data_IF_232821124455
#
_entry.id   IF_232821124455
#
_cell.length_a   1.000
_cell.length_b   1.000
_cell.length_c   1.000
_cell.angle_alpha   90.00
_cell.angle_beta   90.00
_cell.angle_gamma   90.00
#
_symmetry.space_group_name_H-M   'P 1'
#
loop_
_entity.id
_entity.type
_entity.pdbx_description
1 polymer ?
#
# COMPACT_ATOMS: atom_id res chain seq x y z
N UNK A 1 10.52 -15.71 13.09
CA UNK A 1 11.31 -15.79 12.76
C UNK A 1 12.40 -16.66 13.08
N UNK A 2 11.91 -17.77 12.30
CA UNK A 2 13.18 -19.38 12.37
C UNK A 2 13.18 -20.18 11.71
N UNK A 3 12.35 -19.43 10.08
CA UNK A 3 12.90 -20.77 8.89
C UNK A 3 13.30 -20.43 7.62
N UNK A 4 14.81 -19.96 8.22
CA UNK A 4 15.51 -19.31 7.10
C UNK A 4 16.99 -20.22 7.40
N UNK A 5 17.11 -21.00 8.16
CA UNK A 5 18.09 -21.12 8.35
C UNK A 5 18.55 -22.95 8.52
N UNK A 6 17.69 -23.73 8.00
CA UNK A 6 18.21 -24.98 7.44
C UNK A 6 18.47 -24.94 6.11
N UNK A 7 18.61 -24.60 5.09
CA UNK A 7 18.58 -24.17 3.44
C UNK A 7 20.46 -23.69 3.29
N UNK A 8 21.61 -24.08 4.21
CA UNK A 8 22.30 -23.35 3.92
C UNK A 8 23.58 -24.65 3.04
N UNK A 9 23.22 -25.35 3.27
CA UNK A 9 24.32 -26.55 2.93
C UNK A 9 24.52 -27.57 1.65
N UNK A 10 23.26 -27.25 1.11
CA UNK A 10 23.39 -27.89 -0.50
C UNK A 10 22.49 -26.77 -1.64
N UNK A 11 23.92 -26.47 -2.39
CA UNK A 11 24.12 -25.92 -3.56
C UNK A 11 23.08 -25.97 -4.60
N UNK A 12 22.82 -27.57 -4.58
CA UNK A 12 22.00 -28.03 -5.50
C UNK A 12 20.25 -28.71 -5.74
N UNK A 13 19.71 -27.79 -4.58
CA UNK A 13 18.06 -27.78 -4.18
C UNK A 13 17.59 -26.86 -5.15
N UNK A 14 16.67 -27.40 -5.69
CA UNK A 14 15.23 -26.75 -6.55
C UNK A 14 14.90 -25.39 -5.84
N UNK A 15 15.39 -24.19 -6.54
CA UNK A 15 15.05 -23.19 -5.87
C UNK A 15 13.66 -22.51 -6.25
N UNK A 16 13.30 -23.19 -7.27
CA UNK A 16 11.69 -23.00 -7.80
C UNK A 16 10.79 -22.63 -6.58
N UNK A 17 10.43 -23.91 -5.57
CA UNK A 17 9.62 -23.45 -4.23
C UNK A 17 10.03 -22.05 -3.91
N UNK A 18 11.31 -21.79 -3.79
CA UNK A 18 11.88 -20.07 -2.80
C UNK A 18 11.45 -19.18 -4.28
N UNK A 19 11.42 -19.19 -5.08
CA UNK A 19 11.13 -18.70 -6.44
C UNK A 19 9.39 -18.41 -6.49
N UNK A 20 8.82 -19.49 -6.28
CA UNK A 20 7.47 -19.23 -6.29
C UNK A 20 7.00 -18.19 -5.11
N UNK A 21 7.35 -18.68 -3.89
CA UNK A 21 7.20 -17.93 -2.30
C UNK A 21 7.85 -16.40 -2.68
N UNK A 22 8.91 -16.13 -3.32
CA UNK A 22 9.16 -14.54 -3.60
C UNK A 22 8.39 -14.06 -4.48
N UNK A 23 8.02 -14.69 -5.40
CA UNK A 23 6.98 -13.96 -6.24
C UNK A 23 5.11 -13.80 -5.80
N UNK A 24 4.75 -14.88 -4.98
CA UNK A 24 3.34 -14.76 -4.11
C UNK A 24 4.10 -12.82 -3.62
N UNK A 25 4.82 -13.05 -2.52
CA UNK A 25 5.55 -11.97 -1.95
C UNK A 25 5.40 -10.83 -2.74
N UNK A 26 5.73 -10.61 -3.61
CA UNK A 26 6.01 -9.70 -4.72
C UNK A 26 4.82 -8.92 -5.23
N UNK A 27 4.36 -10.14 -5.46
CA UNK A 27 2.33 -9.93 -6.22
C UNK A 27 1.65 -9.05 -4.97
N UNK A 28 1.84 -9.73 -3.65
CA UNK A 28 1.24 -8.55 -2.69
C UNK A 28 1.59 -7.67 -2.43
N UNK A 29 3.29 -7.29 -2.34
CA UNK A 29 3.34 -6.17 -2.02
C UNK A 29 2.71 -4.91 -3.72
N UNK A 30 2.99 -5.48 -4.88
CA UNK A 30 2.19 -4.64 -5.90
C UNK A 30 1.08 -4.45 -5.65
N UNK A 31 0.20 -5.12 -5.02
CA UNK A 31 -1.48 -5.16 -5.00
C UNK A 31 -1.52 -3.92 -3.98
N UNK A 32 -0.66 -3.60 -2.61
CA UNK A 32 -0.83 -2.98 -1.80
C UNK A 32 -0.43 -1.48 -2.51
N UNK A 33 0.43 -1.38 -3.19
CA UNK A 33 1.05 -0.41 -3.80
C UNK A 33 -0.25 0.09 -4.79
N UNK A 34 -0.62 -0.74 -5.57
CA UNK A 34 -1.58 -0.05 -6.48
C UNK A 34 -3.12 0.55 -5.66
N UNK A 35 -3.34 -0.03 -4.20
CA UNK A 35 -4.70 0.23 -3.11
C UNK A 35 -4.05 1.31 -2.86
N UNK A 36 -2.50 2.04 -2.56
CA UNK A 36 -1.75 3.14 -2.02
C UNK A 36 -2.04 4.22 -2.87
N UNK A 37 -2.00 3.51 -3.97
CA UNK A 37 -1.93 4.76 -5.38
C UNK A 37 -3.15 5.29 -5.75
N UNK A 38 -3.96 4.53 -5.59
CA UNK A 38 -5.38 4.86 -5.72
C UNK A 38 -5.62 6.14 -4.94
N UNK A 39 -5.68 5.26 -3.32
CA UNK A 39 -5.80 6.54 -2.52
C UNK A 39 -5.05 7.45 -2.27
N UNK A 40 -3.44 7.97 -2.77
CA UNK A 40 -2.86 8.69 -2.88
C UNK A 40 -3.63 9.46 -4.02
N UNK A 41 -4.07 9.46 -5.11
CA UNK A 41 -4.73 10.00 -6.65
C UNK A 41 -6.12 10.72 -5.48
N UNK A 42 -6.89 10.13 -5.08
CA UNK A 42 -8.30 10.63 -4.43
C UNK A 42 -7.38 11.80 -3.41
N UNK A 43 -6.86 11.48 -2.36
CA UNK A 43 -6.15 12.49 -2.09
C UNK A 43 -5.74 13.43 -2.22
N UNK A 44 -4.84 13.34 -3.49
CA UNK A 44 -4.34 14.65 -4.15
C UNK A 44 -5.22 15.29 -4.85
N UNK A 45 -6.16 14.23 -5.76
CA UNK A 45 -7.46 15.57 -6.06
C UNK A 45 -8.54 15.93 -5.22
N UNK A 46 -8.41 15.55 -3.74
CA UNK A 46 -9.04 16.55 -2.41
C UNK A 46 -7.79 17.56 -1.95
N UNK A 47 -6.73 17.17 -2.10
CA UNK A 47 -5.71 18.71 -2.14
C UNK A 47 -5.63 19.85 -3.57
N UNK A 48 -5.45 19.31 -4.17
CA UNK A 48 -5.55 20.06 -5.41
C UNK A 48 -7.21 20.79 -5.55
N UNK A 49 -8.33 20.22 -5.27
CA UNK A 49 -10.07 20.48 -5.15
C UNK A 49 -9.45 22.18 -4.28
N UNK A 50 -8.64 22.19 -3.38
CA UNK A 50 -8.35 23.37 -2.52
C UNK A 50 -7.59 24.37 -2.98
N UNK A 51 -7.86 25.64 -3.51
CA UNK A 51 -7.17 26.98 -3.62
C UNK A 51 -6.51 27.64 -2.63
N UNK A 52 -6.16 27.21 -1.44
CA UNK A 52 -6.30 27.84 -0.27
C UNK A 52 -6.89 28.97 0.25
N UNK A 53 -7.10 29.40 1.50
CA UNK A 53 -8.13 30.79 1.83
C UNK A 53 -8.01 30.17 3.70
N UNK A 54 -9.55 30.93 3.46
CA UNK A 54 -9.78 30.80 5.11
C UNK A 54 -10.91 28.90 5.36
N UNK A 55 -10.66 28.54 6.34
CA UNK A 55 -10.95 27.11 6.95
C UNK A 55 -12.31 27.13 6.55
N UNK A 56 -12.91 27.90 6.28
CA UNK A 56 -14.47 27.95 6.43
C UNK A 56 -14.94 27.36 4.50
N UNK A 57 -14.12 27.77 3.88
CA UNK A 57 -14.27 27.31 2.54
C UNK A 57 -12.92 26.21 1.83
N UNK A 58 -12.67 25.05 2.87
CA UNK A 58 -11.73 24.45 2.85
C UNK A 58 -12.29 22.87 2.26
N UNK A 59 -12.14 22.77 1.07
CA UNK A 59 -12.69 21.02 0.73
C UNK A 59 -12.14 20.11 1.30
N UNK A 60 -11.31 20.06 2.18
CA UNK A 60 -10.43 19.45 2.62
C UNK A 60 -10.76 18.58 3.63
N UNK A 61 -11.09 20.18 4.53
CA UNK A 61 -11.99 19.81 6.37
C UNK A 61 -13.23 18.79 5.79
N UNK A 62 -14.19 19.48 4.96
CA UNK A 62 -15.51 18.68 4.52
C UNK A 62 -15.18 17.07 3.99
N UNK A 63 -14.23 16.39 3.38
CA UNK A 63 -13.99 15.47 2.42
C UNK A 63 -13.06 14.49 3.68
N UNK A 64 -12.48 14.82 4.70
CA UNK A 64 -11.69 14.50 6.12
C UNK A 64 -12.96 14.19 6.56
N UNK A 65 -14.17 14.65 7.24
CA UNK A 65 -14.92 15.05 8.38
C UNK A 65 -15.47 13.45 8.39
N UNK A 66 -14.64 12.30 9.39
CA UNK A 66 -15.46 11.24 9.58
C UNK A 66 -16.80 11.55 9.24
N UNK A 67 -17.32 10.59 8.19
CA UNK A 67 -18.99 10.09 8.53
C UNK A 67 -19.22 9.57 9.90
N UNK A 68 -20.18 10.32 10.83
CA UNK A 68 -20.44 10.02 11.76
C UNK A 68 -21.45 8.93 11.66
N UNK A 69 -21.25 7.59 12.12
CA UNK A 69 -22.28 6.83 11.91
C UNK A 69 -23.35 7.27 12.93
N UNK A 70 -24.52 7.29 11.83
CA UNK A 70 -25.96 7.75 12.49
C UNK A 70 -26.46 6.60 13.33
#
# INVERSE_FOLDING_TARGET
MRALLSISGDRSCDCAGIDRIAREHLLEVDRKLADLAALRTELKAVIDSCDGGIVADCRIIEALRPALPV
#
